data_IF_097061304658
#
_entry.id   IF_097061304658
#
_cell.length_a   1.000
_cell.length_b   1.000
_cell.length_c   1.000
_cell.angle_alpha   90.00
_cell.angle_beta   90.00
_cell.angle_gamma   90.00
#
_symmetry.space_group_name_H-M   'P 1'
#
loop_
_entity.id
_entity.type
_entity.pdbx_description
1 polymer ?
#
# COMPACT_ATOMS: atom_id res chain seq x y z
N UNK A 1 -5.59 7.29 -13.64
CA UNK A 1 -5.40 8.39 -12.05
C UNK A 1 -4.31 7.60 -11.15
N UNK A 2 -3.48 7.93 -10.76
CA UNK A 2 -2.56 7.79 -9.84
C UNK A 2 -2.57 8.25 -8.51
N UNK A 3 -2.51 7.72 -7.06
CA UNK A 3 -2.18 7.99 -5.85
C UNK A 3 -1.17 7.48 -5.09
N UNK A 4 -0.23 8.13 -4.57
CA UNK A 4 1.16 7.94 -3.60
C UNK A 4 0.93 8.28 -2.17
N UNK A 5 0.75 7.10 -1.34
CA UNK A 5 0.73 7.97 0.18
C UNK A 5 2.12 6.59 0.78
N UNK A 6 2.92 7.94 1.51
CA UNK A 6 4.12 7.31 2.44
C UNK A 6 3.74 7.34 3.69
N UNK A 7 3.50 6.14 4.66
CA UNK A 7 3.25 6.54 5.71
C UNK A 7 4.33 5.60 6.92
N UNK A 8 3.75 5.62 8.24
CA UNK A 8 4.84 5.28 9.18
C UNK A 8 4.77 3.52 9.59
N UNK A 9 3.44 3.13 9.46
CA UNK A 9 3.01 1.88 10.22
C UNK A 9 2.06 1.39 9.76
N UNK A 10 1.27 -0.06 10.01
CA UNK A 10 0.59 -0.85 9.41
C UNK A 10 -0.90 0.10 10.07
N UNK A 11 -0.99 1.10 11.28
CA UNK A 11 -2.14 1.71 11.04
C UNK A 11 -2.77 2.81 10.38
N UNK A 12 -1.12 3.42 9.96
CA UNK A 12 -1.76 4.92 9.18
C UNK A 12 -1.31 4.53 7.86
N UNK A 13 -1.32 2.99 7.86
CA UNK A 13 -1.34 2.13 5.90
C UNK A 13 -2.89 1.77 5.80
N UNK A 14 -3.54 1.35 7.27
CA UNK A 14 -5.03 1.33 6.80
C UNK A 14 -5.45 2.49 6.42
N UNK A 15 -5.52 3.57 7.36
CA UNK A 15 -6.17 4.91 7.18
C UNK A 15 -6.09 5.29 5.61
N UNK A 16 -4.71 5.40 5.11
CA UNK A 16 -3.92 5.38 3.40
C UNK A 16 -5.40 4.56 2.65
N UNK A 17 -5.24 3.39 2.89
CA UNK A 17 -6.11 2.47 1.92
C UNK A 17 -7.56 2.91 2.15
N UNK A 18 -8.28 3.46 3.53
CA UNK A 18 -9.65 3.40 3.72
C UNK A 18 -9.71 5.12 2.93
N UNK A 19 -8.98 6.11 2.96
CA UNK A 19 -8.76 7.01 2.31
C UNK A 19 -9.26 6.95 0.51
N UNK A 20 -8.36 6.33 0.16
CA UNK A 20 -8.07 5.64 -1.41
C UNK A 20 -9.54 5.23 -1.84
N UNK A 21 -9.80 4.34 -1.33
CA UNK A 21 -11.44 3.67 -1.32
C UNK A 21 -12.51 4.62 -1.59
N UNK A 22 -12.46 5.39 -0.69
CA UNK A 22 -13.50 6.82 -0.41
C UNK A 22 -13.20 7.76 -1.51
N UNK A 23 -11.98 7.61 -2.15
CA UNK A 23 -12.08 8.32 -3.42
C UNK A 23 -11.81 7.85 -4.41
N UNK A 24 -12.81 6.64 -4.85
CA UNK A 24 -13.56 5.90 -5.97
C UNK A 24 -12.58 4.46 -6.05
N UNK A 25 -11.23 4.50 -5.87
CA UNK A 25 -10.49 3.50 -6.06
C UNK A 25 -10.90 1.96 -5.73
N UNK A 26 -10.95 1.01 -6.17
CA UNK A 26 -11.27 -0.24 -6.27
C UNK A 26 -10.28 -1.18 -5.20
N UNK A 27 -10.08 -2.05 -4.29
CA UNK A 27 -9.06 -2.54 -3.73
C UNK A 27 -8.47 -3.15 -4.46
N UNK A 28 -8.34 -3.69 -5.35
CA UNK A 28 -7.60 -4.28 -6.09
C UNK A 28 -6.70 -3.32 -7.56
N UNK A 29 -7.07 -2.03 -7.24
CA UNK A 29 -6.19 -1.15 -7.72
C UNK A 29 -5.48 -0.03 -6.95
N UNK A 30 -5.16 -1.03 -5.66
CA UNK A 30 -4.71 -0.78 -4.32
C UNK A 30 -3.78 -1.09 -3.81
N UNK A 31 -2.47 -1.05 -3.63
CA UNK A 31 -0.91 -1.55 -3.49
C UNK A 31 -0.59 -1.55 -2.46
N UNK A 32 -0.02 -2.29 -1.49
CA UNK A 32 1.02 -1.68 -0.24
C UNK A 32 2.18 -2.39 -0.37
N UNK A 33 3.01 -1.04 -0.24
CA UNK A 33 4.65 -2.51 -0.74
C UNK A 33 5.11 -1.70 1.12
N UNK A 34 5.42 -2.71 1.41
CA UNK A 34 6.81 -2.53 2.64
C UNK A 34 8.16 -3.47 2.37
N UNK A 35 9.51 -3.52 2.96
CA UNK A 35 10.46 -4.15 3.37
C UNK A 35 10.52 -4.78 4.07
N UNK A 36 9.59 -5.15 5.26
CA UNK A 36 9.28 -5.99 6.45
C UNK A 36 8.60 -7.25 6.00
N UNK A 37 8.81 -8.57 6.27
CA UNK A 37 8.01 -9.35 6.16
C UNK A 37 6.78 -9.64 6.87
N UNK A 38 7.09 -9.14 7.67
CA UNK A 38 5.79 -8.82 8.94
C UNK A 38 4.65 -8.26 9.13
N UNK A 39 4.68 -7.22 7.89
CA UNK A 39 4.08 -6.34 8.07
C UNK A 39 2.50 -6.73 7.49
N UNK A 40 2.36 -7.59 6.59
CA UNK A 40 0.91 -8.18 6.71
C UNK A 40 0.19 -8.70 7.50
N UNK A 41 1.18 -9.41 8.52
CA UNK A 41 0.39 -10.26 10.07
C UNK A 41 -0.18 -8.61 10.68
N UNK A 42 0.86 -7.01 10.68
CA UNK A 42 1.10 -6.35 11.28
C UNK A 42 -0.68 -5.36 10.87
N UNK A 43 -0.66 -5.26 9.49
CA UNK A 43 -2.08 -4.84 8.65
C UNK A 43 -3.05 -5.72 9.46
N UNK A 44 -3.24 -6.73 9.51
CA UNK A 44 -3.74 -7.64 9.42
C UNK A 44 -4.43 -7.69 11.32
N UNK A 45 -3.73 -7.11 11.85
CA UNK A 45 -3.86 -6.65 13.27
C UNK A 45 -3.99 -6.03 13.54
N UNK A 46 -3.75 -4.75 13.08
CA UNK A 46 -4.28 -3.14 12.93
C UNK A 46 -5.23 -3.14 12.58
N UNK A 47 -6.38 -4.07 11.72
CA UNK A 47 -8.12 -4.36 11.18
C UNK A 47 -8.55 -4.45 12.02
N UNK A 48 -7.88 -5.57 12.93
CA UNK A 48 -8.80 -6.53 14.19
C UNK A 48 -9.01 -5.37 15.18
N UNK A 49 -7.84 -4.63 15.57
CA UNK A 49 -7.98 -4.07 17.24
C UNK A 49 -8.70 -2.82 16.76
N UNK A 50 -9.05 -2.51 16.44
CA UNK A 50 -9.79 -0.91 15.93
C UNK A 50 -11.53 -1.25 15.65
N UNK A 51 -12.40 -0.58 16.25
CA UNK A 51 -13.87 -0.07 15.49
C UNK A 51 -13.89 -0.02 14.42
N UNK A 52 -13.94 -1.19 13.93
CA UNK A 52 -14.12 -1.10 12.05
C UNK A 52 -15.31 -1.97 12.08
N UNK A 53 -15.97 -1.26 11.34
CA UNK A 53 -17.20 -1.72 10.36
C UNK A 53 -16.92 -3.06 9.53
N UNK A 54 -18.17 -4.01 9.53
CA UNK A 54 -17.89 -5.46 9.18
C UNK A 54 -17.45 -4.80 7.08
N UNK A 55 -18.14 -4.08 6.86
CA UNK A 55 -17.65 -3.67 5.26
C UNK A 55 -16.59 -3.29 4.94
N UNK A 56 -16.02 -2.27 5.96
CA UNK A 56 -14.87 -1.88 6.03
C UNK A 56 -13.61 -3.07 6.27
N UNK A 57 -13.72 -4.24 7.33
CA UNK A 57 -13.35 -5.25 7.90
C UNK A 57 -12.81 -5.97 6.21
N UNK A 58 -13.93 -6.20 5.76
CA UNK A 58 -13.64 -7.36 4.70
C UNK A 58 -13.03 -6.89 3.21
N UNK A 59 -12.77 -5.19 2.96
CA UNK A 59 -12.16 -4.34 1.97
C UNK A 59 -10.57 -4.69 2.37
N UNK A 60 -10.29 -4.78 3.99
CA UNK A 60 -8.88 -4.59 3.96
C UNK A 60 -8.52 -6.04 4.05
N UNK A 61 -9.49 -7.09 4.19
CA UNK A 61 -9.11 -8.94 4.45
C UNK A 61 -8.77 -8.82 2.53
N UNK A 62 -9.58 -8.53 1.85
CA UNK A 62 -9.71 -8.42 0.57
C UNK A 62 -8.62 -7.53 -0.76
N UNK A 63 -7.37 -6.96 0.47
CA UNK A 63 -6.25 -6.03 -0.22
C UNK A 63 -5.21 -7.47 -0.87
N UNK A 64 -5.49 -8.06 -1.86
CA UNK A 64 -4.61 -9.04 -2.42
C UNK A 64 -3.29 -7.89 -2.36
N UNK A 65 -2.73 -7.34 -2.74
CA UNK A 65 -1.91 -6.68 -3.28
C UNK A 65 -0.49 -6.11 -2.09
N UNK A 66 -0.39 -6.84 -1.22
CA UNK A 66 0.48 -6.70 -0.80
C UNK A 66 1.94 -7.49 -1.26
N UNK A 67 3.04 -6.65 -1.66
CA UNK A 67 4.52 -6.63 -2.10
C UNK A 67 5.07 -6.40 -1.48
N UNK A 68 6.23 -7.53 -1.11
CA UNK A 68 7.74 -7.39 -0.19
C UNK A 68 8.49 -8.39 -0.91
N UNK A 69 9.46 -6.75 -1.28
CA UNK A 69 10.74 -7.34 -1.76
C UNK A 69 11.98 -6.75 -1.22
N UNK A 70 13.15 -6.33 -1.49
CA UNK A 70 13.88 -5.71 -1.55
C UNK A 70 14.89 -5.29 -2.60
N UNK A 71 15.31 -4.11 -2.94
CA UNK A 71 16.27 -3.70 -4.13
C UNK A 71 15.68 -3.51 -5.25
N UNK A 72 15.65 -3.53 -6.41
CA UNK A 72 15.66 -3.83 -7.72
C UNK A 72 14.04 -4.13 -7.80
N UNK A 73 13.62 -5.50 -7.52
CA UNK A 73 12.30 -5.81 -7.71
C UNK A 73 11.25 -4.85 -7.01
N UNK A 74 11.61 -3.97 -6.10
CA UNK A 74 10.77 -2.93 -5.22
C UNK A 74 10.47 -2.03 -6.30
N UNK A 75 11.89 -1.69 -7.05
CA UNK A 75 11.85 -0.60 -8.10
C UNK A 75 11.24 -0.73 -9.42
N UNK A 76 11.14 -2.19 -9.68
CA UNK A 76 10.36 -2.65 -10.64
C UNK A 76 9.25 -2.74 -10.67
N UNK A 77 8.40 -2.90 -9.46
CA UNK A 77 7.27 -3.20 -9.16
C UNK A 77 6.68 -1.77 -8.81
N UNK A 78 7.30 -0.52 -8.23
CA UNK A 78 7.17 0.65 -8.45
C UNK A 78 6.87 1.15 -9.79
N UNK A 79 7.20 0.95 -10.65
CA UNK A 79 7.45 1.53 -11.90
C UNK A 79 6.29 0.84 -12.59
N UNK A 80 6.23 -0.28 -12.37
CA UNK A 80 4.78 -0.93 -13.32
C UNK A 80 3.52 -0.23 -12.64
N UNK A 81 3.62 -0.04 -11.47
CA UNK A 81 2.15 0.91 -11.18
C UNK A 81 2.30 2.33 -11.94
N UNK A 82 3.43 2.83 -12.99
CA UNK A 82 3.26 3.92 -13.52
C UNK A 82 4.21 5.06 -12.64
N UNK A 83 4.79 4.45 -12.18
CA UNK A 83 6.39 6.04 -11.20
C UNK A 83 6.92 5.64 -11.70
N UNK A 84 7.56 7.08 -12.48
CA UNK A 84 9.09 7.56 -12.95
C UNK A 84 10.02 6.63 -11.94
N UNK A 85 11.36 6.16 -12.82
CA UNK A 85 12.48 5.85 -12.03
C UNK A 85 12.75 6.67 -10.97
N UNK A 86 12.72 8.18 -11.37
CA UNK A 86 13.61 8.71 -10.01
C UNK A 86 12.34 8.62 -8.94
N UNK A 87 10.95 8.84 -9.06
CA UNK A 87 9.80 8.80 -8.23
C UNK A 87 10.05 7.01 -7.35
N UNK A 88 10.42 6.01 -8.50
CA UNK A 88 10.76 4.75 -7.68
C UNK A 88 12.03 4.31 -6.28
N UNK A 89 13.09 5.26 -6.90
CA UNK A 89 14.14 5.26 -6.46
C UNK A 89 13.69 6.41 -5.02
N UNK A 90 13.31 7.16 -5.02
CA UNK A 90 12.63 7.95 -3.83
C UNK A 90 11.82 6.82 -2.76
N UNK A 91 11.06 6.36 -3.24
CA UNK A 91 10.47 5.29 -2.77
C UNK A 91 10.96 4.40 -2.39
N UNK A 92 11.93 3.55 -3.03
CA UNK A 92 12.54 2.81 -2.48
C UNK A 92 13.36 3.17 -1.09
N UNK A 93 14.18 3.97 -1.16
CA UNK A 93 14.73 4.68 0.00
C UNK A 93 13.68 4.93 1.34
N UNK A 94 12.40 5.11 0.74
CA UNK A 94 11.58 5.23 2.35
C UNK A 94 10.89 3.82 2.67
N UNK A 95 10.91 2.82 1.67
CA UNK A 95 10.65 1.53 2.13
C UNK A 95 11.94 1.10 2.55
N UNK A 96 13.40 1.18 2.48
CA UNK A 96 14.38 0.89 3.21
C UNK A 96 14.50 1.50 4.60
N UNK A 97 14.19 2.58 4.80
CA UNK A 97 13.77 3.73 5.94
C UNK A 97 12.89 2.77 6.78
N UNK A 98 12.25 1.96 6.17
CA UNK A 98 11.15 1.37 7.36
C UNK A 98 9.74 1.30 6.99
N UNK A 99 9.55 2.77 6.29
CA UNK A 99 8.52 3.28 5.83
C UNK A 99 7.66 1.99 4.78
N UNK A 100 5.92 2.69 5.00
CA UNK A 100 5.31 1.61 4.26
C UNK A 100 4.30 2.40 2.63
N UNK A 101 4.47 2.23 1.60
CA UNK A 101 4.16 3.00 0.65
C UNK A 101 2.99 2.45 0.12
N UNK A 102 1.56 2.98 0.08
CA UNK A 102 0.73 2.88 -0.43
C UNK A 102 0.00 3.31 -1.72
N UNK A 103 0.13 2.37 -2.68
CA UNK A 103 -0.07 2.84 -4.11
C UNK A 103 -1.60 2.99 -4.98
N UNK A 104 -2.19 3.76 -4.96
CA UNK A 104 -3.38 4.00 -5.74
C UNK A 104 -2.84 3.77 -7.33
N UNK A 105 -3.34 3.02 -8.53
CA UNK A 105 -2.99 3.12 -9.43
C UNK A 105 -4.44 2.61 -10.57
N UNK A 106 -5.22 3.36 -10.97
CA UNK A 106 -6.31 3.37 -11.94
C UNK A 106 -5.88 3.63 -13.18
N UNK A 107 -6.08 2.43 -14.27
CA UNK A 107 -6.09 2.04 -15.35
C UNK A 107 -6.88 3.03 -15.68
N UNK A 108 -6.30 4.01 -16.33
CA UNK A 108 -7.80 4.58 -17.33
C UNK A 108 -7.99 4.17 -18.36
N UNK A 109 -9.07 3.46 -18.84
CA UNK A 109 -9.33 2.85 -19.97
C UNK A 109 -10.22 3.88 -20.96
#
# INVERSE_FOLDING_TARGET
>A
MKEVKVVQNAVEAREAIGQLITQGFSKDEVFVLAHDKDFSENLTRATNTEKISVEEQGVFDSVANVFRSRGDELRSKIQSLGVSDVGAQQLEEELDRGRIVVVAAKSVS
#
